data_IF_043392354797
#
_entry.id   IF_043392354797
#
_cell.length_a   1.000
_cell.length_b   1.000
_cell.length_c   1.000
_cell.angle_alpha   90.00
_cell.angle_beta   90.00
_cell.angle_gamma   90.00
#
_symmetry.space_group_name_H-M   'P 1'
#
loop_
_entity.id
_entity.type
_entity.pdbx_description
1 polymer ?
#
# COMPACT_ATOMS: atom_id res chain seq x y z
N UNK A 1 10.28 17.20 -17.54
CA UNK A 1 9.48 16.11 -16.74
C UNK A 1 10.82 15.66 -15.99
N UNK A 2 11.00 15.19 -14.63
CA UNK A 2 11.98 14.15 -13.60
C UNK A 2 11.99 12.59 -14.16
N UNK A 3 10.42 12.23 -15.05
CA UNK A 3 10.38 10.82 -14.95
C UNK A 3 9.90 10.28 -16.38
N UNK A 4 10.50 8.98 -16.47
CA UNK A 4 11.03 8.06 -18.05
C UNK A 4 9.89 7.48 -18.00
N UNK A 5 9.90 6.63 -18.97
CA UNK A 5 9.20 5.44 -19.63
C UNK A 5 10.25 4.28 -20.39
N UNK A 6 10.85 3.30 -19.57
CA UNK A 6 11.28 2.60 -20.30
C UNK A 6 10.80 1.45 -21.06
N UNK A 7 11.17 1.46 -22.55
CA UNK A 7 11.16 0.13 -23.54
C UNK A 7 12.01 -0.55 -24.14
N UNK A 8 11.49 -1.83 -24.31
CA UNK A 8 13.03 -2.56 -24.77
C UNK A 8 12.81 -2.20 -26.16
N UNK A 9 12.19 -1.95 -27.16
CA UNK A 9 11.66 -1.04 -28.67
C UNK A 9 11.39 0.02 -28.74
N UNK A 10 11.48 0.90 -30.21
CA UNK A 10 10.94 1.83 -30.18
C UNK A 10 9.45 2.12 -30.93
N UNK A 11 8.31 2.34 -30.24
CA UNK A 11 7.23 2.75 -30.72
C UNK A 11 6.58 4.05 -31.40
N UNK A 12 5.70 3.48 -32.52
CA UNK A 12 5.67 4.51 -33.12
C UNK A 12 4.82 5.86 -32.54
N UNK A 13 5.19 7.01 -33.21
CA UNK A 13 4.57 8.15 -32.30
C UNK A 13 3.67 8.32 -32.48
N UNK A 14 2.81 7.97 -31.76
CA UNK A 14 1.31 8.18 -31.93
C UNK A 14 1.56 10.16 -30.87
N UNK A 15 0.23 10.48 -31.19
CA UNK A 15 0.21 11.96 -31.38
C UNK A 15 1.10 12.28 -29.74
N UNK A 16 1.81 13.22 -29.63
CA UNK A 16 2.30 13.12 -28.79
C UNK A 16 1.99 14.46 -27.01
N UNK A 17 1.59 13.46 -26.22
CA UNK A 17 0.73 14.05 -25.42
C UNK A 17 1.68 14.94 -24.10
N UNK A 18 2.15 16.14 -24.36
CA UNK A 18 3.39 16.83 -23.82
C UNK A 18 3.07 16.69 -22.39
N UNK A 19 2.23 15.92 -21.67
CA UNK A 19 1.74 15.76 -20.48
C UNK A 19 2.30 14.46 -20.01
N UNK A 20 2.44 13.89 -20.45
CA UNK A 20 2.98 12.25 -20.19
C UNK A 20 4.92 12.41 -20.66
N UNK A 21 5.36 11.11 -19.29
CA UNK A 21 6.89 11.14 -19.45
C UNK A 21 7.70 10.72 -20.55
N UNK A 22 8.65 10.95 -21.32
CA UNK A 22 9.16 10.97 -22.44
C UNK A 22 9.83 9.47 -22.60
N UNK A 23 9.55 8.49 -23.23
CA UNK A 23 9.96 7.51 -24.16
C UNK A 23 11.08 7.24 -24.05
N UNK A 24 12.10 6.24 -23.15
CA UNK A 24 13.56 5.89 -23.93
C UNK A 24 13.73 4.36 -23.85
N UNK A 25 14.66 3.89 -25.39
CA UNK A 25 14.84 2.64 -25.43
C UNK A 25 15.99 2.29 -24.36
N UNK A 26 16.05 0.52 -23.75
CA UNK A 26 17.07 0.66 -23.51
C UNK A 26 18.13 0.15 -24.44
N UNK A 27 19.63 0.28 -23.73
CA UNK A 27 20.37 -0.28 -24.84
C UNK A 27 20.24 -1.89 -25.31
N UNK A 28 20.92 -2.36 -26.64
CA UNK A 28 21.56 -3.39 -26.20
C UNK A 28 21.81 -4.42 -25.41
N UNK A 29 21.18 -5.91 -25.28
CA UNK A 29 21.76 -6.92 -24.33
C UNK A 29 22.32 -8.09 -24.86
N UNK A 30 22.28 -7.76 -26.29
CA UNK A 30 23.13 -9.21 -26.60
C UNK A 30 24.24 -10.01 -26.54
N UNK A 31 24.93 -9.08 -25.51
CA UNK A 31 26.26 -9.09 -25.37
C UNK A 31 26.25 -9.98 -23.93
N UNK A 32 24.84 -9.80 -23.59
CA UNK A 32 24.76 -10.76 -21.93
C UNK A 32 25.01 -11.98 -21.92
N UNK A 33 24.84 -13.35 -21.40
CA UNK A 33 24.44 -14.21 -20.98
C UNK A 33 23.29 -14.60 -19.55
N UNK A 34 22.64 -15.20 -20.23
CA UNK A 34 20.98 -15.77 -19.97
C UNK A 34 20.71 -16.79 -19.60
N UNK A 35 20.96 -17.22 -18.79
CA UNK A 35 20.76 -18.87 -18.76
C UNK A 35 19.60 -19.47 -18.11
N UNK A 36 18.68 -18.47 -17.46
CA UNK A 36 17.66 -18.77 -16.29
C UNK A 36 16.05 -19.61 -17.30
N UNK A 37 15.71 -20.78 -16.79
CA UNK A 37 15.30 -21.57 -17.75
C UNK A 37 13.54 -21.24 -18.12
N UNK A 38 13.07 -20.42 -16.55
CA UNK A 38 12.25 -19.64 -16.39
C UNK A 38 11.39 -18.63 -17.00
N UNK A 39 12.41 -17.70 -16.79
CA UNK A 39 12.35 -15.75 -16.96
C UNK A 39 12.53 -15.53 -17.96
N UNK A 40 12.73 -14.14 -18.46
CA UNK A 40 13.02 -13.43 -20.00
C UNK A 40 13.85 -12.72 -19.73
N UNK A 41 15.33 -12.76 -20.98
CA UNK A 41 16.05 -11.95 -21.28
C UNK A 41 15.98 -10.19 -21.05
N UNK A 42 14.88 -10.01 -21.30
CA UNK A 42 14.04 -8.37 -20.96
C UNK A 42 14.41 -7.90 -19.02
N UNK A 43 14.80 -9.06 -17.83
CA UNK A 43 15.02 -8.60 -17.18
C UNK A 43 16.59 -8.08 -17.06
N UNK A 44 17.23 -8.05 -18.23
CA UNK A 44 18.76 -7.70 -18.12
C UNK A 44 18.37 -6.39 -18.84
N UNK A 45 17.54 -5.69 -19.40
CA UNK A 45 17.28 -4.45 -19.59
C UNK A 45 17.01 -4.01 -18.64
N UNK A 46 15.82 -4.39 -18.43
CA UNK A 46 14.98 -3.53 -17.08
C UNK A 46 15.81 -3.21 -16.36
N UNK A 47 16.74 -4.17 -15.22
CA UNK A 47 18.23 -4.17 -14.35
C UNK A 47 19.17 -2.95 -14.61
N UNK A 48 19.58 -2.68 -15.95
CA UNK A 48 19.73 -1.58 -16.55
C UNK A 48 19.70 -0.30 -16.76
N UNK A 49 17.88 -0.03 -16.46
CA UNK A 49 17.29 1.19 -16.42
C UNK A 49 17.91 2.22 -15.53
N UNK A 50 18.49 1.79 -14.07
CA UNK A 50 19.17 2.54 -13.32
C UNK A 50 20.58 2.96 -13.87
N UNK A 51 21.34 2.50 -14.33
CA UNK A 51 22.38 2.96 -15.08
C UNK A 51 22.43 3.57 -15.62
N UNK A 52 21.19 3.01 -16.94
CA UNK A 52 21.07 4.43 -18.07
C UNK A 52 20.52 5.67 -17.96
N UNK A 53 19.82 5.40 -16.63
CA UNK A 53 18.78 6.44 -16.09
C UNK A 53 19.81 7.61 -15.76
N UNK A 54 21.14 6.91 -14.90
CA UNK A 54 22.07 7.55 -14.40
C UNK A 54 23.03 8.35 -15.37
N UNK A 55 23.30 7.79 -16.40
CA UNK A 55 23.79 8.00 -17.41
C UNK A 55 23.41 9.54 -18.25
N UNK A 56 21.76 9.73 -18.06
CA UNK A 56 21.02 10.86 -18.77
C UNK A 56 21.88 12.11 -18.09
N UNK A 57 22.55 12.10 -16.94
CA UNK A 57 23.24 13.24 -16.61
C UNK A 57 22.43 14.23 -16.02
N UNK A 58 21.30 14.00 -15.81
CA UNK A 58 20.08 14.84 -14.97
C UNK A 58 20.61 15.31 -13.67
N UNK A 59 20.77 17.32 -13.70
CA UNK A 59 21.05 17.69 -12.38
C UNK A 59 20.32 17.78 -11.68
N UNK A 60 20.92 17.88 -10.16
CA UNK A 60 20.19 18.41 -9.01
C UNK A 60 19.42 16.75 -8.53
N UNK A 61 19.51 15.65 -8.47
CA UNK A 61 19.11 14.10 -8.66
C UNK A 61 19.26 13.65 -7.21
N UNK A 62 18.88 13.45 -6.47
CA UNK A 62 19.31 13.37 -4.90
C UNK A 62 18.83 11.89 -5.10
N UNK A 63 17.65 10.68 -5.63
CA UNK A 63 17.02 9.52 -5.74
C UNK A 63 16.60 9.35 -6.91
N UNK A 64 16.99 8.13 -7.72
CA UNK A 64 16.30 7.41 -8.40
C UNK A 64 15.21 6.26 -8.03
N UNK A 65 14.10 7.02 -8.54
CA UNK A 65 13.20 5.18 -7.91
C UNK A 65 12.59 4.68 -9.47
N UNK A 66 12.44 3.43 -9.38
CA UNK A 66 12.12 2.60 -9.97
C UNK A 66 10.94 2.06 -9.59
N UNK A 67 9.63 1.79 -10.65
CA UNK A 67 8.70 0.87 -10.52
C UNK A 67 8.21 0.82 -11.80
N UNK A 68 6.77 -0.44 -11.72
CA UNK A 68 6.42 -1.04 -12.90
C UNK A 68 5.32 -0.09 -13.61
N UNK A 69 5.22 -0.40 -14.41
CA UNK A 69 4.01 0.22 -15.79
C UNK A 69 2.21 0.39 -14.92
N UNK A 70 2.09 -0.83 -13.69
CA UNK A 70 0.37 -0.98 -13.13
C UNK A 70 1.49 -0.86 -11.81
N UNK A 71 2.15 -0.17 -11.48
CA UNK A 71 2.26 0.17 -9.84
C UNK A 71 1.92 2.20 -9.80
N UNK A 72 0.57 2.30 -8.89
CA UNK A 72 0.53 3.47 -8.59
C UNK A 72 1.14 4.10 -6.88
N UNK A 73 1.85 5.11 -7.46
CA UNK A 73 2.64 6.02 -5.89
C UNK A 73 1.62 6.98 -5.95
N UNK A 74 1.70 7.13 -4.21
CA UNK A 74 1.62 7.85 -3.99
C UNK A 74 2.64 9.20 -3.73
N UNK A 75 2.91 10.49 -4.37
CA UNK A 75 4.14 11.09 -4.30
C UNK A 75 4.25 11.61 -3.12
N UNK A 76 3.56 12.20 -2.82
CA UNK A 76 3.96 13.36 -1.87
C UNK A 76 4.24 12.32 -0.65
N UNK A 77 3.82 11.36 -0.37
CA UNK A 77 3.99 10.37 0.53
C UNK A 77 5.95 9.84 0.60
N UNK A 78 5.70 9.10 -1.07
CA UNK A 78 7.51 9.06 -1.61
C UNK A 78 8.39 10.02 -1.10
N UNK A 79 8.12 11.08 -1.57
CA UNK A 79 9.35 12.12 -1.16
C UNK A 79 9.20 12.17 0.73
N UNK A 80 7.90 12.54 1.12
CA UNK A 80 7.89 12.39 2.74
C UNK A 80 9.07 11.28 3.42
N UNK A 81 8.85 10.38 2.92
CA UNK A 81 9.34 9.00 3.52
C UNK A 81 11.17 9.36 3.04
N UNK A 82 11.20 9.71 1.68
CA UNK A 82 12.64 9.46 1.25
C UNK A 82 13.31 10.81 2.14
N UNK A 83 12.83 11.91 2.43
CA UNK A 83 13.10 13.06 3.31
C UNK A 83 13.29 12.60 4.76
N UNK A 84 13.42 11.40 4.88
CA UNK A 84 14.21 11.03 6.48
C UNK A 84 15.62 10.50 6.35
N UNK A 85 15.99 10.23 5.03
CA UNK A 85 17.74 9.67 4.72
C UNK A 85 18.31 10.90 3.82
N UNK A 86 19.50 10.99 4.40
CA UNK A 86 20.17 11.36 4.13
C UNK A 86 20.48 10.48 2.83
N UNK A 87 20.77 11.74 1.41
CA UNK A 87 20.75 10.93 0.09
C UNK A 87 22.16 11.43 -0.46
N UNK A 88 23.05 11.89 0.48
CA UNK A 88 24.71 11.57 0.49
C UNK A 88 25.16 10.33 0.54
N UNK A 89 24.49 9.52 1.40
CA UNK A 89 24.98 8.07 1.73
C UNK A 89 24.28 7.23 0.70
N UNK A 90 24.96 5.83 1.13
CA UNK A 90 24.57 4.95 -0.09
C UNK A 90 23.18 4.09 0.54
N UNK A 91 22.06 4.00 0.00
CA UNK A 91 20.81 4.10 0.64
C UNK A 91 20.02 3.12 -0.56
N UNK A 92 19.53 1.93 -0.17
CA UNK A 92 18.87 1.14 -1.25
C UNK A 92 17.38 1.11 -0.20
N UNK A 93 16.20 1.26 -0.43
CA UNK A 93 14.88 1.61 -0.05
C UNK A 93 13.59 0.77 -0.98
N UNK A 94 12.76 0.43 0.18
CA UNK A 94 11.69 -0.49 -0.63
C UNK A 94 11.43 -1.72 0.53
N UNK A 95 10.67 -2.96 0.07
CA UNK A 95 10.51 -3.65 0.98
C UNK A 95 10.08 -5.08 0.31
N UNK A 96 9.99 -5.98 0.91
CA UNK A 96 9.98 -7.62 0.34
C UNK A 96 8.61 -7.84 -0.10
N UNK A 97 8.37 -8.73 -1.08
CA UNK A 97 6.88 -9.00 -1.36
C UNK A 97 5.75 -9.26 0.33
N UNK A 98 4.24 -8.91 0.18
CA UNK A 98 3.84 -9.85 1.34
C UNK A 98 3.73 -10.99 0.60
N UNK A 99 4.10 -11.80 -0.30
CA UNK A 99 4.18 -13.65 -0.40
C UNK A 99 5.51 -13.94 0.10
N UNK A 100 5.34 -14.86 0.83
CA UNK A 100 6.49 -15.80 1.50
C UNK A 100 7.20 -16.82 0.77
N UNK A 101 6.02 -17.00 -0.52
CA UNK A 101 6.82 -17.95 -1.50
C UNK A 101 7.84 -16.87 -2.43
N UNK A 102 7.64 -15.58 -2.67
CA UNK A 102 8.35 -14.84 -3.40
C UNK A 102 9.38 -14.53 -2.59
N UNK A 103 9.69 -14.36 -1.56
CA UNK A 103 11.29 -13.61 -0.60
C UNK A 103 11.75 -15.37 -0.16
N UNK A 104 11.09 -16.24 -0.19
CA UNK A 104 12.29 -17.23 0.00
C UNK A 104 12.42 -17.46 -1.08
N UNK A 105 12.12 -17.29 -2.48
CA UNK A 105 12.84 -17.67 -3.94
C UNK A 105 14.04 -16.48 -3.86
N UNK A 106 13.82 -15.80 -3.88
CA UNK A 106 14.25 -14.55 -4.55
C UNK A 106 15.19 -14.23 -2.88
N UNK A 107 14.88 -13.39 -2.16
CA UNK A 107 15.26 -12.67 -0.83
C UNK A 107 14.27 -11.80 0.19
N UNK A 108 14.47 -12.21 1.24
CA UNK A 108 13.71 -11.06 2.03
C UNK A 108 14.84 -10.02 2.44
N UNK A 109 15.33 -9.82 2.08
CA UNK A 109 16.20 -8.41 1.78
C UNK A 109 16.60 -7.96 0.14
N UNK A 110 15.42 -8.18 -0.30
CA UNK A 110 15.22 -7.57 -1.91
C UNK A 110 14.50 -6.88 -1.43
N UNK A 111 14.08 -5.30 -2.21
CA UNK A 111 13.16 -4.67 -2.79
C UNK A 111 12.50 -5.14 -3.73
N UNK A 112 11.08 -5.26 -3.90
CA UNK A 112 10.58 -5.74 -5.50
C UNK A 112 10.45 -4.50 -6.27
N UNK A 113 10.47 -4.52 -7.48
CA UNK A 113 10.26 -3.32 -8.52
C UNK A 113 8.98 -2.72 -8.25
N UNK A 114 8.12 -3.92 -8.58
CA UNK A 114 6.48 -3.30 -8.71
C UNK A 114 6.13 -2.71 -7.44
N UNK A 115 6.12 -3.17 -6.30
CA UNK A 115 6.44 -2.58 -4.96
C UNK A 115 7.11 -1.04 -5.07
N UNK A 116 8.27 -1.37 -5.58
CA UNK A 116 9.30 0.53 -6.05
C UNK A 116 10.16 0.24 -5.22
N UNK A 117 11.14 0.87 -5.67
CA UNK A 117 12.81 0.51 -5.25
C UNK A 117 13.36 1.90 -5.50
N UNK A 118 13.69 2.46 -4.19
CA UNK A 118 14.62 4.51 -4.30
C UNK A 118 15.96 3.55 -3.95
N UNK A 119 16.42 4.49 -4.75
CA UNK A 119 18.14 4.16 -4.90
C UNK A 119 18.69 5.27 -4.67
N UNK A 120 19.91 5.88 -3.53
CA UNK A 120 20.23 7.23 -3.37
C UNK A 120 21.20 7.62 -4.38
N UNK A 121 21.83 8.65 -4.92
CA UNK A 121 22.20 8.89 -6.36
C UNK A 121 23.89 8.44 -6.01
N UNK A 122 24.90 8.25 -4.82
CA UNK A 122 26.02 7.44 -4.53
C UNK A 122 25.67 6.10 -4.83
N UNK A 123 24.77 5.18 -4.27
CA UNK A 123 24.42 4.40 -5.03
C UNK A 123 24.58 3.60 -6.33
N UNK A 124 24.09 4.71 -7.32
CA UNK A 124 23.22 4.72 -8.41
C UNK A 124 24.94 4.65 -8.98
N UNK A 125 25.77 5.75 -8.89
CA UNK A 125 26.75 6.30 -9.29
C UNK A 125 27.85 4.71 -8.52
N UNK A 126 27.86 4.08 -7.99
CA UNK A 126 28.71 3.05 -7.54
C UNK A 126 28.38 2.15 -8.72
N UNK A 127 26.52 2.25 -8.40
CA UNK A 127 26.55 0.67 -9.10
C UNK A 127 26.87 1.11 -10.66
N UNK A 128 26.74 2.09 -11.80
CA UNK A 128 27.13 2.63 -12.37
C UNK A 128 28.35 2.18 -12.99
N UNK A 129 29.26 2.28 -12.25
CA UNK A 129 30.61 1.88 -12.81
C UNK A 129 30.98 0.10 -12.98
N UNK A 130 30.03 -0.57 -12.39
CA UNK A 130 30.41 -1.92 -12.90
C UNK A 130 29.12 -2.57 -12.90
N UNK A 131 27.83 -2.15 -12.84
CA UNK A 131 26.70 -3.34 -13.58
C UNK A 131 26.55 -3.68 -14.42
N UNK A 132 26.97 -3.89 -15.30
CA UNK A 132 27.76 -4.75 -16.51
C UNK A 132 28.02 -6.41 -15.89
N UNK A 133 29.67 -5.75 -15.42
CA UNK A 133 30.08 -6.99 -14.88
C UNK A 133 29.54 -7.35 -14.25
N UNK A 134 28.35 -6.85 -13.18
CA UNK A 134 27.80 -7.73 -12.12
C UNK A 134 26.48 -8.63 -13.04
N UNK A 135 26.23 -7.94 -13.21
CA UNK A 135 25.01 -8.92 -14.21
C UNK A 135 25.60 -10.36 -14.97
N UNK A 136 27.02 -10.02 -15.54
CA UNK A 136 27.31 -11.23 -16.22
C UNK A 136 28.05 -12.25 -14.84
N UNK A 137 28.20 -11.84 -13.80
CA UNK A 137 28.37 -13.05 -12.91
C UNK A 137 27.29 -14.24 -12.57
N UNK A 138 26.16 -13.36 -12.77
CA UNK A 138 24.58 -13.50 -12.56
C UNK A 138 23.65 -14.24 -13.60
N UNK A 139 23.90 -14.57 -14.35
CA UNK A 139 23.33 -14.96 -15.86
C UNK A 139 22.37 -16.28 -15.54
N UNK A 140 21.99 -16.87 -14.29
CA UNK A 140 20.70 -17.65 -13.80
C UNK A 140 19.82 -16.73 -13.16
N UNK A 141 20.17 -15.37 -12.50
CA UNK A 141 19.22 -15.14 -12.33
C UNK A 141 17.82 -14.54 -12.48
N UNK A 142 16.67 -14.98 -12.02
CA UNK A 142 15.03 -14.70 -13.02
C UNK A 142 15.01 -13.23 -13.47
N UNK A 143 14.72 -11.96 -12.65
CA UNK A 143 14.28 -10.80 -13.28
C UNK A 143 15.36 -10.15 -12.70
N UNK A 144 14.32 -8.81 -12.84
CA UNK A 144 15.63 -7.64 -13.33
C UNK A 144 15.56 -7.32 -11.44
N UNK A 145 14.63 -7.44 -10.75
CA UNK A 145 15.33 -6.82 -9.39
C UNK A 145 16.13 -7.81 -8.37
N UNK A 146 15.62 -9.21 -9.04
CA UNK A 146 17.19 -10.44 -8.65
C UNK A 146 18.14 -9.81 -8.58
N UNK A 147 18.33 -9.20 -10.20
CA UNK A 147 19.95 -8.86 -10.42
C UNK A 147 20.64 -7.32 -9.75
N UNK A 148 19.73 -6.19 -9.80
CA UNK A 148 19.88 -5.42 -8.78
C UNK A 148 20.30 -5.20 -7.33
N UNK A 149 19.24 -6.48 -6.99
CA UNK A 149 20.11 -6.58 -5.54
C UNK A 149 21.21 -7.68 -5.65
N UNK A 150 21.16 -8.55 -6.41
CA UNK A 150 22.79 -8.99 -6.63
C UNK A 150 23.69 -8.22 -6.32
N UNK A 151 23.57 -7.32 -7.06
CA UNK A 151 24.70 -5.52 -7.66
C UNK A 151 25.01 -5.43 -6.78
N UNK A 152 23.68 -5.07 -5.93
CA UNK A 152 23.63 -3.83 -4.75
C UNK A 152 24.46 -4.49 -3.18
N UNK A 153 24.31 -6.21 -3.23
CA UNK A 153 24.74 -7.30 -2.39
C UNK A 153 26.04 -7.02 -2.39
N UNK A 154 26.52 -6.87 -3.54
CA UNK A 154 28.38 -7.13 -3.98
C UNK A 154 29.08 -5.54 -3.21
N UNK A 155 28.19 -4.97 -2.86
CA UNK A 155 28.50 -3.41 -2.35
C UNK A 155 28.49 -3.02 -0.69
N UNK A 156 27.78 -4.06 -0.63
CA UNK A 156 27.80 -4.89 1.26
C UNK A 156 26.23 -3.60 1.44
N UNK A 157 25.32 -3.22 0.86
CA UNK A 157 23.97 -1.93 0.85
C UNK A 157 23.34 -3.05 1.53
N UNK A 158 22.84 -2.23 2.61
CA UNK A 158 21.66 -3.68 3.17
C UNK A 158 20.20 -2.86 2.66
N UNK A 159 19.21 -3.74 2.08
CA UNK A 159 18.12 -3.40 2.32
C UNK A 159 17.43 -1.99 3.43
N UNK A 160 16.79 -1.09 3.33
CA UNK A 160 16.27 -0.13 4.32
C UNK A 160 14.96 -0.21 3.55
N UNK A 161 13.87 -1.18 4.70
CA UNK A 161 12.61 -1.66 4.70
C UNK A 161 11.49 -0.38 4.74
N UNK A 162 10.89 -0.06 4.29
CA UNK A 162 9.48 1.09 4.47
C UNK A 162 8.36 0.76 3.72
N UNK A 163 7.79 0.10 4.86
CA UNK A 163 6.54 -0.43 4.91
C UNK A 163 5.27 0.24 4.09
N UNK A 164 5.39 1.45 3.53
CA UNK A 164 4.58 1.77 2.50
C UNK A 164 4.91 1.80 1.01
N UNK A 165 6.09 0.76 0.73
CA UNK A 165 5.61 0.09 -0.43
C UNK A 165 5.32 -1.26 -0.28
N UNK A 166 4.35 -1.52 -1.25
CA UNK A 166 3.92 -2.89 -1.57
C UNK A 166 4.13 -3.48 -3.25
N UNK A 167 4.81 -4.04 -3.17
CA UNK A 167 4.78 -5.29 -4.30
C UNK A 167 2.81 -5.46 -4.71
N UNK A 168 1.86 -6.29 -3.23
CA UNK A 168 1.09 -6.52 -3.41
C UNK A 168 0.68 -7.65 -4.42
N UNK A 169 1.56 -8.87 -4.18
CA UNK A 169 1.33 -9.94 -4.78
C UNK A 169 0.37 -11.28 -4.43
N UNK A 170 -0.63 -10.63 -4.06
CA UNK A 170 -2.08 -10.91 -3.77
C UNK A 170 -2.84 -11.00 -5.16
N UNK A 171 -4.13 -11.82 -4.74
CA UNK A 171 -5.02 -11.74 -5.66
C UNK A 171 -6.27 -11.83 -5.33
N UNK A 172 -7.39 -11.27 -6.03
CA UNK A 172 -8.95 -11.34 -5.53
C UNK A 172 -9.07 -10.10 -4.35
N UNK A 173 -9.79 -10.80 -3.18
CA UNK A 173 -10.44 -8.89 -2.90
C UNK A 173 -8.53 -8.99 -1.75
N UNK A 174 -8.74 -7.70 -1.96
CA UNK A 174 -7.91 -6.96 -1.00
C UNK A 174 -8.14 -6.55 0.45
N UNK A 175 -9.64 -6.30 0.38
CA UNK A 175 -10.08 -5.79 2.01
C UNK A 175 -9.42 -6.02 3.30
N UNK A 176 -8.58 -7.30 3.49
CA UNK A 176 -7.82 -7.29 4.60
C UNK A 176 -7.03 -6.16 4.47
N UNK A 177 -6.21 -6.75 3.63
CA UNK A 177 -4.69 -5.74 3.65
C UNK A 177 -5.41 -4.52 3.46
N UNK A 178 -6.10 -3.37 2.62
CA UNK A 178 -6.51 -2.20 2.86
C UNK A 178 -6.96 -1.62 3.97
N UNK A 179 -7.80 -2.77 5.05
CA UNK A 179 -8.25 -2.24 6.48
C UNK A 179 -7.24 -2.45 7.35
N UNK A 180 -6.16 -3.33 7.18
CA UNK A 180 -5.41 -3.35 8.38
C UNK A 180 -4.01 -2.78 8.27
N UNK A 181 -3.55 -1.75 7.17
CA UNK A 181 -2.39 -1.42 6.78
C UNK A 181 -1.51 -1.11 8.28
N UNK A 182 -0.38 -1.17 8.08
CA UNK A 182 0.72 -1.13 8.87
C UNK A 182 0.55 0.38 9.03
N UNK A 183 1.43 0.69 10.54
CA UNK A 183 1.24 2.47 11.00
C UNK A 183 2.36 2.93 10.27
N UNK A 184 2.30 3.40 8.84
CA UNK A 184 3.46 3.60 8.01
C UNK A 184 2.90 5.08 6.68
N UNK A 185 3.59 5.85 6.22
CA UNK A 185 2.85 6.09 4.77
C UNK A 185 2.58 5.02 4.19
N UNK A 186 1.39 5.32 3.22
CA UNK A 186 1.33 4.76 2.04
C UNK A 186 2.10 4.91 0.84
N UNK A 187 2.75 4.52 0.55
CA UNK A 187 3.74 4.96 -1.07
C UNK A 187 3.38 4.49 -2.27
N UNK A 188 3.01 3.20 -1.98
CA UNK A 188 2.86 2.58 -3.26
C UNK A 188 1.81 1.44 -3.14
N UNK A 189 1.25 0.67 -4.45
CA UNK A 189 0.20 -0.54 -4.58
C UNK A 189 0.49 -0.83 -6.31
N UNK A 190 0.75 -2.34 -6.28
CA UNK A 190 1.26 -3.13 -7.76
C UNK A 190 0.15 -3.86 -8.17
N UNK A 191 -0.04 -4.33 -9.27
CA UNK A 191 -0.56 -5.52 -9.60
C UNK A 191 -2.31 -4.97 -9.36
N UNK A 192 -2.96 -4.01 -9.47
CA UNK A 192 -4.25 -3.39 -8.91
C UNK A 192 -5.11 -4.33 -10.01
N UNK A 193 -5.22 -4.52 -11.27
CA UNK A 193 -5.54 -5.55 -12.29
C UNK A 193 -5.85 -6.89 -11.94
N UNK A 194 -5.24 -7.34 -10.88
CA UNK A 194 -5.41 -8.52 -9.80
C UNK A 194 -6.22 -8.82 -8.73
N UNK A 195 -6.76 -8.01 -8.59
CA UNK A 195 -7.66 -7.19 -7.27
C UNK A 195 -8.87 -7.01 -7.55
N UNK A 196 -10.06 -7.54 -6.92
CA UNK A 196 -11.27 -6.59 -6.92
C UNK A 196 -11.16 -5.18 -6.82
N UNK A 197 -12.17 -5.10 -7.68
CA UNK A 197 -12.20 -2.90 -7.22
C UNK A 197 -12.91 -3.11 -5.86
N UNK A 198 -11.53 -2.23 -5.18
CA UNK A 198 -11.34 -1.76 -4.00
C UNK A 198 -12.99 -1.41 -3.61
N UNK A 199 -13.69 -0.60 -4.05
CA UNK A 199 -15.19 -0.45 -3.48
C UNK A 199 -16.15 -1.09 -4.65
N UNK A 200 -16.91 -1.88 -3.60
CA UNK A 200 -18.16 -2.19 -4.41
C UNK A 200 -19.47 -2.05 -5.09
N UNK A 201 -19.27 -2.23 -6.80
CA UNK A 201 -20.76 -1.76 -6.94
C UNK A 201 -19.77 -0.83 -8.40
N UNK A 202 -18.05 -0.39 -8.25
CA UNK A 202 -17.78 0.36 -8.96
C UNK A 202 -16.99 -0.59 -10.12
N UNK A 203 -15.96 0.30 -11.37
CA UNK A 203 -15.11 -0.62 -12.30
C UNK A 203 -13.65 -0.44 -11.63
N UNK A 204 -13.22 -1.54 -11.76
CA UNK A 204 -11.57 -0.60 -11.63
C UNK A 204 -10.86 0.52 -11.78
N UNK A 205 -11.44 0.80 -12.66
CA UNK A 205 -10.82 2.76 -12.95
C UNK A 205 -11.41 3.29 -12.13
N UNK A 206 -13.13 2.92 -12.20
CA UNK A 206 -13.61 4.07 -11.20
C UNK A 206 -13.04 3.88 -9.69
N UNK A 207 -12.58 2.80 -9.60
CA UNK A 207 -12.55 2.34 -8.14
C UNK A 207 -11.18 3.03 -7.47
N UNK A 208 -10.33 3.19 -9.16
CA UNK A 208 -8.67 4.11 -8.69
C UNK A 208 -8.72 5.39 -8.53
N UNK A 209 -10.10 5.90 -9.54
CA UNK A 209 -9.92 7.42 -9.52
C UNK A 209 -10.87 7.88 -8.45
N UNK A 210 -11.22 7.03 -7.53
CA UNK A 210 -11.79 7.09 -6.12
C UNK A 210 -11.09 7.43 -5.01
N UNK A 211 -10.44 5.98 -5.05
CA UNK A 211 -9.03 5.55 -4.28
C UNK A 211 -7.67 6.56 -4.23
N UNK A 212 -7.30 7.42 -5.88
CA UNK A 212 -6.88 8.20 -5.19
C UNK A 212 -6.60 10.09 -4.93
N UNK A 213 -8.20 9.63 -4.92
CA UNK A 213 -9.15 10.95 -4.19
C UNK A 213 -7.96 11.37 -2.92
N UNK A 214 -8.54 10.51 -1.91
CA UNK A 214 -7.76 10.98 -0.32
C UNK A 214 -5.99 11.08 -0.26
N UNK A 215 -5.56 10.71 -1.55
CA UNK A 215 -3.72 10.60 -1.54
C UNK A 215 -3.56 12.10 -2.05
N UNK A 216 -4.77 12.78 -2.84
CA UNK A 216 -4.58 14.10 -3.23
C UNK A 216 -4.62 15.44 -2.50
N UNK A 217 -6.00 14.80 -1.15
CA UNK A 217 -6.12 16.22 -0.96
C UNK A 217 -5.31 16.04 0.85
N UNK A 218 -5.30 14.54 1.93
CA UNK A 218 -4.56 14.57 2.50
C UNK A 218 -3.15 12.74 2.85
N UNK A 219 -2.61 13.32 1.77
CA UNK A 219 -1.65 12.09 1.59
C UNK A 219 -1.23 11.07 2.31
N UNK A 220 -1.32 11.90 3.44
CA UNK A 220 -0.36 11.11 5.24
C UNK A 220 -1.44 10.25 6.14
N UNK A 221 -2.49 10.78 5.46
CA UNK A 221 -3.45 9.87 6.34
C UNK A 221 -4.56 8.84 5.33
N UNK A 222 -4.23 8.42 4.03
CA UNK A 222 -4.63 7.63 3.37
C UNK A 222 -4.68 6.19 3.83
N UNK A 223 -5.51 5.18 4.48
CA UNK A 223 -4.77 3.80 4.53
C UNK A 223 -4.67 3.86 6.18
N UNK A 224 -4.68 5.23 7.17
CA UNK A 224 -3.99 4.98 8.19
C UNK A 224 -5.50 4.79 9.37
N UNK A 225 -4.89 3.52 10.02
CA UNK A 225 -5.97 2.84 11.08
C UNK A 225 -6.02 3.65 12.37
N UNK A 226 -7.44 3.92 12.70
CA UNK A 226 -8.14 4.30 13.97
C UNK A 226 -9.19 3.24 14.44
N UNK A 227 -9.21 3.17 15.62
CA UNK A 227 -10.09 2.15 16.42
C UNK A 227 -10.68 2.86 17.61
N UNK A 228 -12.16 2.83 17.53
CA UNK A 228 -12.81 3.68 18.30
C UNK A 228 -13.76 2.83 19.19
N UNK A 229 -14.60 2.70 20.46
CA UNK A 229 -15.29 1.91 21.08
C UNK A 229 -16.89 2.55 21.11
N UNK A 230 -17.82 2.30 21.14
CA UNK A 230 -19.04 2.44 21.50
C UNK A 230 -19.13 1.55 22.51
N UNK A 231 -19.24 2.17 23.81
CA UNK A 231 -19.29 1.23 25.10
C UNK A 231 -20.65 0.80 25.35
N UNK A 232 -21.80 1.79 25.12
CA UNK A 232 -23.07 1.49 25.49
C UNK A 232 -23.76 0.59 24.54
N UNK A 233 -23.41 0.73 22.93
CA UNK A 233 -23.76 -0.40 22.45
C UNK A 233 -22.86 -1.66 22.33
N UNK A 234 -22.02 -1.34 22.99
CA UNK A 234 -20.98 -2.75 22.61
C UNK A 234 -20.42 -2.66 21.07
N UNK A 235 -19.84 -1.84 20.93
CA UNK A 235 -19.77 -1.74 19.33
C UNK A 235 -17.72 -1.20 18.95
N UNK A 236 -17.58 -2.13 17.97
CA UNK A 236 -15.79 -1.26 17.76
C UNK A 236 -16.36 -0.88 16.49
N UNK A 237 -15.65 0.29 16.48
CA UNK A 237 -15.06 0.63 14.94
C UNK A 237 -13.98 0.68 14.69
N UNK A 238 -13.92 0.31 13.21
CA UNK A 238 -12.22 0.31 12.66
C UNK A 238 -12.54 1.17 11.22
N UNK A 239 -11.55 2.08 11.59
CA UNK A 239 -11.31 2.92 10.80
C UNK A 239 -10.14 3.09 9.33
N UNK A 240 -10.68 2.66 8.80
CA UNK A 240 -9.18 2.84 7.32
C UNK A 240 -9.49 4.18 6.91
N UNK A 241 -8.51 5.47 6.59
CA UNK A 241 -9.10 6.86 6.77
C UNK A 241 -9.04 6.47 4.80
N UNK A 242 -9.78 7.08 3.79
CA UNK A 242 -9.78 6.82 3.00
C UNK A 242 -10.34 5.53 1.89
N UNK A 243 -10.90 4.20 2.90
CA UNK A 243 -11.16 3.12 2.06
C UNK A 243 -12.54 2.83 2.92
N UNK A 244 -12.39 2.28 4.03
CA UNK A 244 -13.71 1.51 4.63
C UNK A 244 -14.15 1.62 6.52
N UNK A 245 -15.19 2.29 7.00
CA UNK A 245 -15.20 1.97 8.33
C UNK A 245 -16.23 0.50 7.98
N UNK A 246 -15.13 -0.13 9.20
CA UNK A 246 -15.94 -1.32 9.53
C UNK A 246 -16.03 -1.06 11.37
N UNK A 247 -17.95 -1.69 11.20
CA UNK A 247 -18.42 -2.12 12.52
C UNK A 247 -18.56 -2.85 13.17
N UNK A 248 -17.88 -3.48 14.31
CA UNK A 248 -18.28 -4.55 14.52
C UNK A 248 -19.61 -4.61 15.68
N UNK A 249 -20.36 -5.81 16.16
CA UNK A 249 -21.14 -6.20 16.74
C UNK A 249 -21.14 -6.25 18.40
N UNK A 250 -19.14 -6.55 18.55
CA UNK A 250 -18.84 -7.01 19.90
C UNK A 250 -17.62 -5.76 19.99
N UNK A 251 -16.90 -5.81 21.16
CA UNK A 251 -15.73 -5.37 21.44
C UNK A 251 -14.55 -6.04 20.80
N UNK A 252 -13.73 -5.71 20.09
CA UNK A 252 -12.82 -6.11 19.23
C UNK A 252 -11.54 -6.19 19.60
N UNK A 253 -10.74 -6.37 20.62
CA UNK A 253 -9.23 -5.53 20.86
C UNK A 253 -8.52 -5.57 19.78
N UNK A 254 -7.55 -4.14 19.84
CA UNK A 254 -6.67 -3.55 18.92
C UNK A 254 -5.37 -4.86 18.43
N UNK A 255 -4.75 -5.81 19.16
CA UNK A 255 -4.30 -7.11 18.53
C UNK A 255 -4.79 -8.00 17.66
N UNK A 256 -5.81 -8.20 17.64
CA UNK A 256 -6.66 -8.71 16.73
C UNK A 256 -7.52 -8.15 15.41
N UNK A 257 -7.54 -6.56 15.59
CA UNK A 257 -7.75 -5.57 14.31
C UNK A 257 -6.28 -5.43 13.79
N UNK A 258 -5.18 -5.58 14.46
CA UNK A 258 -3.98 -5.28 13.60
C UNK A 258 -3.39 -6.12 12.52
N UNK A 259 -4.00 -7.87 12.64
CA UNK A 259 -4.14 -8.65 11.43
C UNK A 259 -4.86 -8.67 10.39
N UNK A 260 -4.43 -8.77 9.20
CA UNK A 260 -5.03 -9.14 8.08
C UNK A 260 -6.20 -10.28 7.76
N UNK A 261 -7.32 -9.77 7.69
CA UNK A 261 -8.49 -10.22 7.71
C UNK A 261 -8.29 -11.34 6.65
N UNK A 262 -8.19 -12.68 6.12
CA UNK A 262 -7.67 -13.22 5.12
C UNK A 262 -9.12 -13.09 3.99
N UNK A 263 -9.20 -12.46 2.66
CA UNK A 263 -9.69 -12.41 2.32
C UNK A 263 -9.08 -12.56 0.53
N UNK A 264 -7.88 -12.52 0.65
CA UNK A 264 -7.22 -12.59 -0.41
C UNK A 264 -6.36 -13.87 -0.83
N UNK A 265 -6.15 -14.50 -1.60
CA UNK A 265 -5.07 -15.40 -1.93
C UNK A 265 -3.59 -15.07 -2.20
N UNK A 266 -2.57 -15.74 -2.30
CA UNK A 266 -1.57 -15.47 -2.45
C UNK A 266 -1.13 -15.47 -4.22
N UNK A 267 0.01 -14.74 -4.63
CA UNK A 267 -0.01 -14.81 -6.04
C UNK A 267 -0.01 -16.34 -6.77
N UNK A 268 0.83 -17.16 -6.41
CA UNK A 268 0.56 -19.30 -6.77
C UNK A 268 -0.90 -19.13 -6.53
N UNK A 269 -1.74 -18.97 -6.28
CA UNK A 269 -3.15 -19.09 -6.02
C UNK A 269 -3.87 -19.63 -4.90
N UNK A 270 -2.15 -20.31 -3.74
CA UNK A 270 -2.41 -21.10 -2.41
C UNK A 270 -3.29 -19.76 -1.47
N UNK A 271 -4.12 -20.25 -0.77
CA UNK A 271 -5.01 -19.43 0.31
C UNK A 271 -4.77 -20.09 2.04
N UNK A 272 -3.62 -20.08 1.93
CA UNK A 272 -3.30 -20.49 3.78
C UNK A 272 -2.17 -19.46 3.77
N UNK A 273 -2.33 -19.10 5.01
CA UNK A 273 -1.78 -18.24 6.06
C UNK A 273 0.14 -18.51 5.82
N UNK A 274 0.81 -19.38 5.52
CA UNK A 274 1.54 -19.07 5.26
C UNK A 274 2.55 -19.23 3.98
N UNK A 275 1.64 -18.84 3.15
CA UNK A 275 1.71 -18.10 1.84
C UNK A 275 2.31 -16.61 2.54
N UNK A 276 2.07 -16.21 3.00
CA UNK A 276 2.18 -14.87 3.80
C UNK A 276 3.07 -14.01 4.66
N UNK A 277 3.90 -12.75 4.54
CA UNK A 277 4.89 -12.64 5.09
C UNK A 277 4.34 -11.28 5.82
N UNK A 278 2.58 -11.51 6.68
CA UNK A 278 2.47 -10.83 7.19
C UNK A 278 1.28 -11.07 8.03
N UNK A 279 0.73 -11.04 9.30
CA UNK A 279 -0.23 -11.64 10.08
C UNK A 279 -1.51 -11.51 9.96
N UNK A 280 -1.82 -12.56 9.04
CA UNK A 280 -3.47 -13.32 8.61
C UNK A 280 -4.08 -13.50 10.11
N UNK A 281 -5.35 -13.34 9.89
CA UNK A 281 -6.58 -13.35 10.84
C UNK A 281 -7.87 -14.45 9.88
N UNK A 282 -8.11 -15.51 10.46
CA UNK A 282 -9.05 -16.38 10.08
C UNK A 282 -10.32 -15.22 10.03
N UNK A 283 -11.46 -15.56 8.89
CA UNK A 283 -12.45 -14.82 8.55
C UNK A 283 -13.58 -15.21 9.73
N UNK A 284 -14.13 -14.42 10.07
CA UNK A 284 -15.53 -14.98 11.50
C UNK A 284 -16.45 -15.54 10.85
N UNK A 285 -16.62 -16.95 11.49
CA UNK A 285 -16.84 -18.07 10.67
C UNK A 285 -18.69 -17.83 11.31
N UNK A 286 -19.24 -17.16 11.98
CA UNK A 286 -20.38 -16.88 12.04
C UNK A 286 -20.70 -15.18 11.87
N UNK A 287 -21.88 -15.18 11.23
CA UNK A 287 -22.26 -14.40 10.37
C UNK A 287 -22.89 -13.45 11.15
N UNK A 288 -23.21 -13.27 12.42
CA UNK A 288 -23.33 -12.62 14.14
C UNK A 288 -21.93 -12.04 14.35
N UNK A 289 -20.98 -12.15 13.77
CA UNK A 289 -19.54 -11.61 14.22
C UNK A 289 -19.02 -10.68 13.05
N UNK A 290 -19.27 -10.41 12.42
CA UNK A 290 -18.86 -10.15 10.97
C UNK A 290 -19.00 -9.05 11.19
N UNK A 291 -18.44 -7.74 10.67
CA UNK A 291 -18.47 -6.38 10.69
C UNK A 291 -19.60 -5.63 9.69
N UNK A 292 -20.00 -5.11 9.98
CA UNK A 292 -21.08 -3.98 8.90
C UNK A 292 -20.15 -3.09 8.39
N UNK A 293 -19.88 -3.11 6.84
CA UNK A 293 -19.12 -2.25 6.26
C UNK A 293 -19.41 -1.43 5.91
N UNK A 294 -18.90 -0.09 5.80
CA UNK A 294 -19.24 1.03 5.06
C UNK A 294 -17.74 1.95 4.54
N UNK A 295 -18.15 1.66 3.27
CA UNK A 295 -17.15 2.09 2.05
C UNK A 295 -17.40 3.29 1.79
N UNK A 296 -16.02 4.23 1.48
CA UNK A 296 -16.00 5.87 0.87
C UNK A 296 -16.65 5.68 -0.26
N UNK A 297 -17.17 7.49 -0.06
CA UNK A 297 -18.34 6.86 -1.60
C UNK A 297 -17.74 8.28 -1.89
N UNK A 298 -17.34 9.38 -1.20
CA UNK A 298 -16.78 10.44 -1.48
C UNK A 298 -15.37 11.07 0.20
N UNK A 299 -14.57 12.26 -0.69
CA UNK A 299 -13.95 12.85 0.44
C UNK A 299 -13.75 14.17 0.26
N UNK A 300 -13.66 14.85 0.81
CA UNK A 300 -13.69 16.56 0.55
C UNK A 300 -12.87 17.43 1.55
N UNK A 301 -11.93 18.36 1.24
CA UNK A 301 -11.00 19.35 2.40
C UNK A 301 -12.39 20.00 2.85
N UNK A 302 -12.55 19.70 4.46
CA UNK A 302 -13.52 20.86 5.52
C UNK A 302 -12.17 22.14 6.18
N UNK A 303 -12.19 23.15 5.70
CA UNK A 303 -10.87 24.02 6.47
C UNK A 303 -9.36 22.46 6.06
N UNK A 304 -9.08 23.00 7.68
CA UNK A 304 -7.80 22.20 7.60
C UNK A 304 -7.91 20.68 7.63
N UNK A 305 -9.21 19.62 7.78
CA UNK A 305 -9.29 18.09 7.85
C UNK A 305 -9.92 18.04 6.58
N UNK A 306 -10.24 16.77 7.07
CA UNK A 306 -10.93 16.06 5.95
C UNK A 306 -12.15 15.31 6.05
N UNK A 307 -13.51 15.31 5.45
CA UNK A 307 -14.47 14.72 5.34
C UNK A 307 -14.75 14.03 3.95
N UNK A 308 -14.94 12.68 4.59
CA UNK A 308 -15.11 11.36 4.21
C UNK A 308 -16.46 11.17 4.75
N UNK A 309 -17.22 10.76 3.16
CA UNK A 309 -18.77 9.96 3.75
C UNK A 309 -18.70 8.55 2.92
N UNK A 310 -19.13 7.66 4.66
CA UNK A 310 -18.88 6.25 4.07
C UNK A 310 -20.20 5.56 3.49
N UNK A 311 -21.06 5.18 2.66
CA UNK A 311 -21.77 4.40 2.65
C UNK A 311 -21.89 2.96 3.01
N UNK A 312 -22.67 2.45 3.58
CA UNK A 312 -23.02 1.48 3.81
C UNK A 312 -23.07 0.33 2.58
N UNK A 313 -22.52 -0.94 2.49
CA UNK A 313 -22.59 -1.93 1.63
C UNK A 313 -23.59 -2.77 1.35
N UNK A 314 -23.86 -3.07 0.62
CA UNK A 314 -25.32 -4.16 0.45
C UNK A 314 -24.34 -5.21 0.97
N UNK A 315 -24.89 -6.48 2.02
CA UNK A 315 -24.37 -7.74 2.26
C UNK A 315 -25.24 -8.54 2.19
N UNK A 316 -24.89 -9.45 0.97
CA UNK A 316 -25.53 -10.75 0.89
C UNK A 316 -25.88 -11.52 2.15
N UNK A 317 -25.47 -11.27 3.26
CA UNK A 317 -25.72 -11.62 4.92
C UNK A 317 -27.09 -10.78 5.30
N UNK A 318 -27.50 -9.94 4.81
CA UNK A 318 -27.95 -9.12 6.04
C UNK A 318 -29.63 -9.66 5.94
N UNK A 319 -30.01 -10.83 5.47
CA UNK A 319 -31.24 -11.39 5.62
C UNK A 319 -30.71 -12.61 6.52
N UNK A 320 -29.28 -13.43 6.36
CA UNK A 320 -29.14 -14.01 7.36
C UNK A 320 -29.03 -13.38 9.04
N UNK A 321 -28.56 -12.50 8.59
CA UNK A 321 -27.93 -11.78 10.10
C UNK A 321 -29.16 -11.47 11.01
N UNK A 322 -30.37 -10.72 10.02
CA UNK A 322 -31.85 -11.03 11.02
C UNK A 322 -32.45 -11.89 11.17
N UNK A 323 -32.26 -12.76 10.48
CA UNK A 323 -33.04 -14.21 11.00
C UNK A 323 -32.28 -15.04 12.18
N UNK A 324 -30.45 -15.09 11.83
CA UNK A 324 -29.83 -15.92 12.69
C UNK A 324 -29.28 -15.44 14.00
N UNK A 325 -29.15 -13.70 14.09
CA UNK A 325 -28.76 -13.20 15.03
C UNK A 325 -29.62 -13.00 16.02
N UNK A 326 -31.22 -13.14 16.06
CA UNK A 326 -31.76 -13.12 16.74
C UNK A 326 -31.65 -13.33 18.56
N UNK A 327 -31.58 -12.48 19.52
CA UNK A 327 -32.40 -10.84 19.45
C UNK A 327 -31.47 -10.32 19.29
N UNK A 328 -30.26 -10.17 18.83
CA UNK A 328 -29.38 -9.06 18.67
C UNK A 328 -29.52 -8.60 16.85
N UNK A 329 -30.10 -6.82 16.84
CA UNK A 329 -30.20 -6.56 15.82
C UNK A 329 -28.67 -6.26 15.14
N UNK A 330 -28.64 -6.63 13.81
CA UNK A 330 -27.54 -6.00 13.10
C UNK A 330 -26.66 -4.91 14.17
N UNK A 331 -25.41 -4.02 13.98
CA UNK A 331 -25.42 -2.94 14.66
C UNK A 331 -25.52 -1.65 14.08
N UNK A 332 -25.94 -0.29 13.97
CA UNK A 332 -26.87 0.18 13.59
C UNK A 332 -27.65 0.31 12.08
N UNK A 333 -28.54 -0.87 12.15
CA UNK A 333 -29.65 -1.26 11.11
C UNK A 333 -29.97 -0.01 10.47
N UNK A 334 -30.28 0.88 11.01
CA UNK A 334 -30.61 2.10 10.48
C UNK A 334 -29.68 3.37 9.56
N UNK A 335 -28.67 3.42 10.08
CA UNK A 335 -27.47 3.67 10.03
C UNK A 335 -27.02 3.83 8.49
N UNK A 336 -27.31 4.56 7.34
CA UNK A 336 -26.85 4.10 5.39
C UNK A 336 -25.23 5.03 5.58
N UNK A 337 -24.96 5.69 6.27
CA UNK A 337 -23.84 6.69 5.94
C UNK A 337 -23.33 6.87 7.21
N UNK A 338 -21.82 6.56 7.35
CA UNK A 338 -20.89 7.38 8.59
C UNK A 338 -20.43 8.69 7.60
N UNK A 339 -20.50 9.51 8.71
CA UNK A 339 -19.16 10.40 8.33
C UNK A 339 -17.57 10.48 9.10
N UNK A 340 -16.59 10.83 8.42
CA UNK A 340 -15.38 10.77 9.20
C UNK A 340 -14.87 11.79 9.05
N UNK A 341 -14.43 12.73 10.11
CA UNK A 341 -13.49 13.62 10.16
C UNK A 341 -12.56 13.72 10.49
N UNK A 342 -11.33 13.73 9.23
CA UNK A 342 -9.99 13.42 9.37
C UNK A 342 -8.92 14.68 9.55
N UNK A 343 -8.40 14.52 10.86
CA UNK A 343 -6.80 15.90 11.27
C UNK A 343 -6.24 15.64 10.62
N UNK A 344 -5.05 16.54 9.98
CA UNK A 344 -4.41 16.44 9.17
C UNK A 344 -3.18 16.13 10.62
N UNK A 345 -2.33 15.35 9.78
CA UNK A 345 -1.39 14.78 10.49
C UNK A 345 -0.16 15.71 10.61
N UNK A 346 0.46 15.88 11.75
CA UNK A 346 2.36 16.56 11.67
C UNK A 346 3.06 16.09 11.06
N UNK A 347 3.69 16.97 10.51
CA UNK A 347 4.76 16.71 9.55
C UNK A 347 5.54 15.32 10.01
N UNK A 348 5.82 15.19 10.53
CA UNK A 348 7.14 13.92 11.31
C UNK A 348 6.16 13.43 11.73
N UNK A 349 4.76 13.01 11.95
CA UNK A 349 4.02 12.01 12.61
C UNK A 349 5.00 10.68 12.22
N UNK A 350 5.33 10.07 10.77
CA UNK A 350 6.35 8.95 10.28
C UNK A 350 7.36 8.79 10.84
N UNK A 351 7.95 10.09 11.52
CA UNK A 351 9.43 9.22 12.36
C UNK A 351 9.45 8.86 13.73
N UNK A 352 7.93 9.26 14.41
CA UNK A 352 7.47 8.72 15.45
C UNK A 352 6.23 7.79 15.34
N UNK A 353 6.16 6.85 14.82
CA UNK A 353 4.51 6.11 14.21
C UNK A 353 3.92 5.56 15.13
N UNK A 354 2.86 6.34 15.44
CA UNK A 354 1.65 6.19 16.38
C UNK A 354 -0.10 5.64 15.63
N UNK A 355 -0.24 4.74 16.18
CA UNK A 355 -1.80 5.04 15.33
C UNK A 355 -2.77 5.56 15.88
N UNK A 356 -3.45 6.17 14.91
CA UNK A 356 -4.45 7.50 15.00
C UNK A 356 -5.55 6.96 16.00
N UNK A 357 -5.97 7.61 16.78
CA UNK A 357 -6.81 7.84 17.96
C UNK A 357 -8.36 8.14 16.97
N UNK A 358 -9.34 7.63 17.65
CA UNK A 358 -10.72 8.11 16.86
C UNK A 358 -11.75 7.99 18.20
N UNK A 359 -12.64 9.05 17.60
CA UNK A 359 -13.26 9.51 18.95
C UNK A 359 -15.40 9.15 18.22
N UNK A 360 -16.22 8.59 18.51
CA UNK A 360 -17.43 8.84 18.08
C UNK A 360 -18.20 10.05 18.62
N UNK A 361 -18.52 10.69 17.71
CA UNK A 361 -19.30 12.17 18.23
C UNK A 361 -21.21 12.00 17.81
N UNK A 362 -21.63 12.29 18.81
CA UNK A 362 -23.25 12.63 18.47
C UNK A 362 -23.79 11.62 18.01
N UNK A 363 -24.96 10.51 18.67
CA UNK A 363 -25.70 9.74 17.77
C UNK A 363 -27.15 10.25 17.22
N UNK A 364 -27.20 11.65 17.17
CA UNK A 364 -28.44 12.55 16.76
C UNK A 364 -29.03 12.02 15.51
N UNK A 365 -30.22 11.21 15.45
CA UNK A 365 -31.19 10.53 14.51
C UNK A 365 -31.27 10.37 12.88
N UNK A 366 -29.76 11.00 12.33
CA UNK A 366 -30.05 10.57 10.91
C UNK A 366 -28.12 10.46 10.36
N UNK A 367 -27.13 11.10 10.88
CA UNK A 367 -25.80 10.57 10.82
C UNK A 367 -24.76 10.28 11.78
N UNK A 368 -24.52 9.22 11.73
CA UNK A 368 -23.31 8.67 12.41
C UNK A 368 -21.72 9.67 12.71
N UNK A 369 -21.77 10.52 13.53
CA UNK A 369 -19.63 10.87 12.90
C UNK A 369 -18.56 10.66 13.87
N UNK A 370 -17.78 10.19 12.79
CA UNK A 370 -16.21 9.98 13.61
C UNK A 370 -15.51 10.97 13.43
N UNK A 371 -14.68 11.20 15.00
CA UNK A 371 -13.75 12.16 14.28
C UNK A 371 -11.90 11.75 14.63
N UNK A 372 -11.61 11.31 13.53
CA UNK A 372 -9.82 10.50 13.52
C UNK A 372 -8.54 11.35 13.65
N UNK A 373 -7.91 11.09 14.51
CA UNK A 373 -6.65 12.19 14.78
C UNK A 373 -5.71 11.78 15.23
N UNK A 374 -4.65 13.01 15.68
CA UNK A 374 -3.58 12.38 16.97
C UNK A 374 -4.35 12.02 17.83
N UNK A 375 -3.66 11.06 18.96
CA UNK A 375 -3.93 11.02 20.58
C UNK A 375 -3.23 12.02 20.88
N UNK A 376 -4.39 12.48 22.00
CA UNK A 376 -4.07 13.78 22.85
C UNK A 376 -3.50 13.22 23.97
N UNK A 377 -2.33 13.96 24.64
CA UNK A 377 -1.53 13.46 25.66
C UNK A 377 -2.60 12.71 26.87
N UNK A 378 -2.14 11.95 27.21
CA UNK A 378 -3.27 11.53 29.15
C UNK A 378 -4.58 10.60 28.43
N UNK A 379 -4.75 10.49 27.11
CA UNK A 379 -5.62 9.79 26.72
C UNK A 379 -5.05 8.80 26.42
N UNK A 380 -5.11 7.35 27.11
CA UNK A 380 -4.86 6.37 26.74
C UNK A 380 -5.87 6.06 25.83
N UNK A 381 -5.80 5.45 24.67
CA UNK A 381 -6.25 5.06 23.40
C UNK A 381 -7.68 3.83 23.90
N UNK A 382 -8.87 4.51 24.31
CA UNK A 382 -9.72 3.83 24.92
C UNK A 382 -10.41 2.72 25.79
N UNK A 383 -9.38 2.32 26.24
CA UNK A 383 -8.81 1.16 27.29
C UNK A 383 -8.99 1.98 28.80
N UNK A 384 -8.56 2.92 29.31
CA UNK A 384 -8.81 2.94 30.84
C UNK A 384 -9.32 4.65 31.23
N UNK A 385 -10.47 4.56 30.73
CA UNK A 385 -11.26 6.10 30.80
C UNK A 385 -12.50 5.67 31.51
N UNK A 386 -12.59 4.17 32.00
CA UNK A 386 -13.24 3.67 32.91
C UNK A 386 -13.12 2.16 33.37
N UNK A 387 -12.28 1.90 34.19
CA UNK A 387 -12.04 0.70 35.34
C UNK A 387 -12.38 1.28 36.57
#
# INVERSE_FOLDING_TARGET
>A
MRGHVWLEEQVRPEETDDSLPPIMVSEDISGFRYTNPTGHPSGLRISRILTESFRLCVPDIHWFVLGDDDTVFNVDNLVAVLNKYDHSETMYIGTPSESHSANAYFSHSMAFGGGGIAISYPLAEALSNFHDDCIERYPKLYGSDDRLHACITELGVPLTREHGFHQWDIRGNAHGLLSSRPIAPFVSIHHVEYVDPFYPGLSRLDSLKLFTKPMKIDPRSILQRSICYDHERHLTFSVSLGYVVQVFPNIVLPCELERSGHTYVAWNKLGNPQEFDHDTRKSYKSVCKKPVLFFLKDVMKDGNATLGSYARAKDKNDLKRKVFCFPHSPPLQYVQNIQVVGNPLGKNWYLVPRRLCCKVNNTGDEVLRLRVGQCEKGTLSSFTDSL
#
